data_IF_711667423910
#
_entry.id   IF_711667423910
#
_cell.length_a   1.000
_cell.length_b   1.000
_cell.length_c   1.000
_cell.angle_alpha   90.00
_cell.angle_beta   90.00
_cell.angle_gamma   90.00
#
_symmetry.space_group_name_H-M   'P 1'
#
loop_
_entity.id
_entity.type
_entity.pdbx_description
1 polymer ?
#
# COMPACT_ATOMS: atom_id res chain seq x y z
N UNK A 1 25.81 0.72 3.35
CA UNK A 1 24.24 0.90 3.61
C UNK A 1 23.91 0.19 4.66
N UNK A 2 22.76 1.03 5.20
CA UNK A 2 22.21 0.27 6.85
C UNK A 2 21.22 -0.24 6.84
N UNK A 3 21.42 -1.94 6.87
CA UNK A 3 20.14 -2.99 6.53
C UNK A 3 18.79 -2.43 6.77
N UNK A 4 18.11 -2.68 5.90
CA UNK A 4 16.68 -2.15 5.92
C UNK A 4 15.87 -3.29 7.01
N UNK A 5 15.05 -2.62 8.26
CA UNK A 5 14.37 -3.39 9.53
C UNK A 5 12.98 -3.53 8.91
N UNK A 6 12.60 -4.43 8.78
CA UNK A 6 10.70 -5.02 8.31
C UNK A 6 10.73 -5.56 10.06
N UNK A 7 9.50 -4.84 9.99
CA UNK A 7 8.58 -5.42 11.05
C UNK A 7 7.21 -6.38 9.60
N UNK A 8 7.17 -7.28 10.25
CA UNK A 8 5.65 -8.33 10.17
C UNK A 8 4.68 -7.84 11.08
N UNK A 9 3.36 -7.74 10.46
CA UNK A 9 2.36 -7.53 11.22
C UNK A 9 1.33 -8.68 10.86
N UNK A 10 0.34 -9.93 11.26
CA UNK A 10 0.34 -10.92 10.98
C UNK A 10 1.62 -12.33 10.42
N UNK A 11 1.57 -13.45 10.62
CA UNK A 11 2.54 -13.79 10.70
C UNK A 11 1.79 -15.33 9.78
N UNK A 12 0.53 -15.39 9.60
CA UNK A 12 0.00 -16.47 8.49
C UNK A 12 0.76 -17.16 7.54
N UNK A 13 0.12 -17.62 6.47
CA UNK A 13 0.21 -17.66 4.59
C UNK A 13 1.41 -16.65 4.16
N UNK A 14 1.00 -15.46 4.26
CA UNK A 14 1.13 -13.96 3.52
C UNK A 14 2.70 -13.80 4.21
N UNK A 15 2.25 -13.20 5.68
CA UNK A 15 3.39 -12.78 6.31
C UNK A 15 4.61 -14.12 6.80
N UNK A 16 4.48 -15.51 6.53
CA UNK A 16 5.37 -16.16 6.80
C UNK A 16 6.18 -16.40 5.46
N UNK A 17 5.38 -15.97 4.40
CA UNK A 17 6.29 -16.11 3.08
C UNK A 17 6.93 -15.01 3.05
N UNK A 18 6.40 -13.75 3.47
CA UNK A 18 7.37 -12.53 3.29
C UNK A 18 8.38 -12.63 4.05
N UNK A 19 9.06 -13.30 5.56
CA UNK A 19 9.40 -13.60 6.32
C UNK A 19 10.28 -14.54 5.69
N UNK A 20 10.05 -15.38 5.16
CA UNK A 20 10.57 -16.44 4.73
C UNK A 20 11.87 -15.80 3.15
N UNK A 21 11.24 -14.95 2.55
CA UNK A 21 11.80 -13.93 1.19
C UNK A 21 13.09 -13.13 1.57
N UNK A 22 12.39 -12.51 2.47
CA UNK A 22 13.31 -11.31 3.35
C UNK A 22 14.70 -11.96 4.00
N UNK A 23 14.09 -13.12 4.30
CA UNK A 23 15.37 -13.87 4.92
C UNK A 23 16.74 -14.63 3.76
N UNK A 24 15.95 -14.64 2.88
CA UNK A 24 17.22 -15.03 1.63
C UNK A 24 17.68 -13.74 0.41
N UNK A 25 16.91 -12.31 1.16
CA UNK A 25 17.81 -11.28 0.61
C UNK A 25 18.93 -10.51 1.24
N UNK A 26 19.57 -9.68 0.75
CA UNK A 26 20.88 -8.66 1.20
C UNK A 26 20.19 -7.28 1.36
N UNK A 27 21.06 -6.80 2.45
CA UNK A 27 20.94 -5.43 2.68
C UNK A 27 18.90 -4.95 3.57
N UNK A 28 18.32 -6.39 3.79
CA UNK A 28 17.02 -6.27 4.45
C UNK A 28 16.94 -7.36 5.68
N UNK A 29 16.32 -7.28 6.45
CA UNK A 29 16.26 -8.23 7.44
C UNK A 29 14.63 -8.26 8.26
N UNK A 30 14.05 -9.15 8.58
CA UNK A 30 12.88 -9.13 9.75
C UNK A 30 13.47 -8.47 11.23
N UNK A 31 12.92 -7.71 11.55
CA UNK A 31 12.90 -6.75 12.64
C UNK A 31 12.38 -7.20 13.96
N UNK A 32 10.96 -7.71 13.73
CA UNK A 32 9.76 -8.02 14.46
C UNK A 32 9.00 -8.61 14.03
N UNK A 33 8.09 -9.44 14.63
CA UNK A 33 7.11 -10.15 14.18
C UNK A 33 6.08 -10.35 15.39
N UNK A 34 4.44 -10.04 14.73
CA UNK A 34 3.40 -10.03 15.44
C UNK A 34 2.16 -10.57 15.03
N UNK A 35 1.88 -11.59 16.08
CA UNK A 35 0.47 -12.29 15.65
C UNK A 35 -0.01 -12.39 16.66
N UNK A 36 -1.44 -12.64 16.48
CA UNK A 36 -2.21 -12.92 18.01
C UNK A 36 -2.86 -14.61 17.92
N UNK A 37 -2.24 -15.69 17.27
CA UNK A 37 -2.55 -16.69 17.39
C UNK A 37 -1.56 -17.46 18.51
N UNK A 38 -1.99 -17.96 19.15
CA UNK A 38 -1.26 -18.45 20.69
C UNK A 38 -0.74 -19.58 20.25
N UNK A 39 -0.38 -20.35 19.17
CA UNK A 39 0.62 -21.23 18.61
C UNK A 39 2.07 -20.51 18.23
N UNK A 40 1.41 -19.46 17.41
CA UNK A 40 3.09 -18.75 16.80
C UNK A 40 3.30 -17.86 18.54
N UNK A 41 2.99 -17.17 18.98
CA UNK A 41 3.52 -16.21 19.92
C UNK A 41 4.69 -17.27 21.11
N UNK A 42 5.73 -16.50 21.22
CA UNK A 42 6.43 -16.64 22.06
C UNK A 42 7.65 -17.92 21.12
N UNK A 43 7.58 -18.40 19.86
CA UNK A 43 8.11 -18.81 18.73
C UNK A 43 9.15 -17.95 18.20
N UNK A 44 10.47 -18.34 17.94
CA UNK A 44 11.64 -17.85 17.21
C UNK A 44 11.22 -18.25 15.65
N UNK A 45 11.11 -17.29 15.05
CA UNK A 45 10.87 -16.80 13.75
C UNK A 45 11.22 -17.85 12.59
N UNK A 46 12.70 -18.08 12.41
CA UNK A 46 13.58 -18.88 11.94
C UNK A 46 12.97 -20.30 11.86
N UNK A 47 13.22 -20.75 13.08
CA UNK A 47 12.47 -21.84 14.07
C UNK A 47 11.55 -22.04 13.25
N UNK A 48 10.62 -21.34 13.89
CA UNK A 48 9.12 -21.63 12.64
C UNK A 48 9.16 -21.89 11.38
N UNK A 49 10.46 -21.06 10.48
CA UNK A 49 9.79 -21.22 9.15
C UNK A 49 10.89 -22.41 9.06
N UNK A 50 11.69 -22.86 9.55
CA UNK A 50 12.55 -24.13 9.03
C UNK A 50 13.59 -23.69 8.46
N UNK A 51 14.15 -22.36 8.30
CA UNK A 51 15.32 -21.80 8.23
C UNK A 51 16.15 -21.29 8.74
N UNK A 52 17.61 -21.55 8.33
CA UNK A 52 19.00 -20.97 9.40
C UNK A 52 18.85 -19.80 9.99
N UNK A 53 19.12 -19.04 10.38
CA UNK A 53 18.85 -17.78 10.62
C UNK A 53 20.42 -16.99 10.74
N UNK A 54 21.28 -17.97 10.09
CA UNK A 54 22.30 -17.57 9.52
C UNK A 54 23.40 -16.33 9.88
N UNK A 55 23.45 -15.85 11.21
CA UNK A 55 23.82 -14.80 12.00
C UNK A 55 23.23 -13.61 11.95
N UNK A 56 21.72 -13.46 11.82
CA UNK A 56 20.51 -12.59 11.79
C UNK A 56 20.26 -12.46 13.57
N UNK A 57 19.46 -11.41 13.72
CA UNK A 57 19.31 -10.61 14.70
C UNK A 57 17.76 -12.23 14.99
N UNK A 58 17.98 -12.51 16.79
CA UNK A 58 16.41 -13.32 16.90
C UNK A 58 15.32 -12.74 16.40
N UNK A 59 14.70 -13.46 16.74
CA UNK A 59 12.88 -12.46 16.50
C UNK A 59 11.83 -13.56 16.90
N UNK A 60 11.48 -13.33 17.92
CA UNK A 60 10.39 -14.00 18.85
C UNK A 60 9.22 -13.24 18.44
N UNK A 61 8.03 -13.84 18.05
CA UNK A 61 6.78 -13.41 17.66
C UNK A 61 6.22 -13.27 18.96
N UNK A 62 6.23 -11.72 19.01
CA UNK A 62 4.78 -11.59 20.38
C UNK A 62 3.49 -11.04 19.85
N UNK A 63 2.44 -10.94 20.53
CA UNK A 63 0.88 -10.65 20.21
C UNK A 63 0.99 -9.07 20.87
N UNK A 64 1.96 -8.30 21.32
CA UNK A 64 2.24 -7.08 21.62
C UNK A 64 2.80 -6.22 20.22
N UNK A 65 1.96 -5.48 19.75
CA UNK A 65 2.39 -4.64 18.18
C UNK A 65 3.26 -3.47 18.56
N UNK A 66 3.22 -3.11 19.63
CA UNK A 66 4.13 -1.89 20.50
C UNK A 66 5.64 -2.18 20.77
N UNK A 67 5.73 -3.30 20.46
CA UNK A 67 7.09 -4.31 20.60
C UNK A 67 7.86 -3.96 19.87
N UNK A 68 7.06 -3.89 18.23
CA UNK A 68 7.33 -4.51 16.43
C UNK A 68 7.46 -2.79 16.07
N UNK A 69 6.32 -2.21 16.03
CA UNK A 69 6.35 -0.28 15.59
C UNK A 69 7.54 0.15 16.28
N UNK A 70 8.20 0.56 16.52
CA UNK A 70 9.48 1.01 16.91
C UNK A 70 10.40 1.87 15.81
N UNK A 71 10.22 3.17 16.10
CA UNK A 71 10.39 3.62 14.64
C UNK A 71 12.58 3.69 15.18
N UNK A 72 12.60 3.20 16.34
CA UNK A 72 14.55 3.05 16.54
C UNK A 72 14.80 1.79 16.38
N UNK A 73 13.70 0.51 16.27
CA UNK A 73 13.74 -0.27 15.60
C UNK A 73 13.78 -1.20 14.06
N UNK A 74 12.38 -0.50 13.87
CA UNK A 74 11.58 -0.54 12.76
C UNK A 74 11.84 0.57 12.30
N UNK A 75 12.12 0.00 10.37
CA UNK A 75 12.03 0.96 9.45
C UNK A 75 10.90 0.96 8.28
N UNK A 76 10.52 0.09 8.28
CA UNK A 76 8.98 -0.43 7.86
C UNK A 76 8.12 -1.24 8.70
N UNK A 77 6.57 -1.05 8.48
CA UNK A 77 5.49 -2.39 8.71
C UNK A 77 5.10 -3.18 7.51
N UNK A 78 5.16 -4.01 7.48
CA UNK A 78 4.49 -5.38 6.59
C UNK A 78 2.90 -5.52 7.29
N UNK A 79 1.69 -5.01 6.64
CA UNK A 79 0.36 -5.66 7.30
C UNK A 79 0.01 -6.73 6.57
N UNK A 80 -0.21 -7.92 6.99
CA UNK A 80 -0.55 -9.05 6.77
C UNK A 80 -1.79 -9.56 7.47
N UNK A 81 -2.72 -8.74 7.71
CA UNK A 81 -3.80 -9.48 8.42
C UNK A 81 -5.14 -9.92 7.90
N UNK A 82 -5.44 -8.49 6.90
CA UNK A 82 -6.98 -8.51 6.75
C UNK A 82 -6.94 -8.30 5.22
N UNK A 83 -8.39 -7.97 4.45
CA UNK A 83 -8.68 -7.91 2.96
C UNK A 83 -9.19 -6.34 3.00
N UNK A 84 -9.46 -5.80 4.09
CA UNK A 84 -10.41 -4.65 4.63
C UNK A 84 -9.65 -3.42 4.55
N UNK A 85 -9.96 -2.05 4.35
CA UNK A 85 -9.31 -1.15 4.71
C UNK A 85 -10.47 -0.63 6.20
N UNK A 86 -11.49 -0.48 6.68
CA UNK A 86 -11.96 -1.08 7.83
C UNK A 86 -10.93 -1.44 9.06
N UNK A 87 -10.61 -3.07 8.88
CA UNK A 87 -10.36 -3.86 9.84
C UNK A 87 -8.55 -3.36 9.85
N UNK A 88 -7.47 -2.96 9.00
CA UNK A 88 -6.90 -2.26 8.55
C UNK A 88 -6.75 -0.40 9.33
N UNK A 89 -7.62 -0.13 9.24
CA UNK A 89 -7.12 0.98 9.48
C UNK A 89 -6.48 1.66 10.89
N UNK A 90 -7.01 1.18 11.60
CA UNK A 90 -6.54 1.47 13.48
C UNK A 90 -4.90 0.57 13.43
N UNK A 91 -4.44 0.03 12.54
CA UNK A 91 -3.10 -0.82 12.64
C UNK A 91 -2.55 0.22 11.82
N UNK A 92 -2.86 0.76 10.69
CA UNK A 92 -2.46 1.37 10.16
C UNK A 92 -2.10 2.71 11.12
N UNK A 93 -3.11 3.47 11.22
CA UNK A 93 -3.01 4.74 12.47
C UNK A 93 -1.91 4.54 13.60
N UNK A 94 -1.79 3.11 14.20
CA UNK A 94 -0.87 3.14 14.92
C UNK A 94 0.59 3.27 14.71
N UNK A 95 0.56 2.65 13.48
CA UNK A 95 1.91 2.80 12.83
C UNK A 95 2.24 4.39 12.54
N UNK A 96 1.64 4.77 11.86
CA UNK A 96 2.08 6.31 11.49
C UNK A 96 1.90 7.29 12.96
N UNK A 97 1.08 7.21 13.66
CA UNK A 97 1.24 7.75 15.25
C UNK A 97 3.09 7.83 15.71
N UNK A 98 3.30 6.45 15.48
CA UNK A 98 4.35 6.12 15.29
C UNK A 98 5.66 6.72 14.48
N UNK A 99 5.38 7.12 13.79
CA UNK A 99 5.91 7.63 12.51
C UNK A 99 6.86 6.58 11.65
N UNK A 100 6.53 5.28 11.70
CA UNK A 100 7.12 4.20 10.60
C UNK A 100 5.90 3.78 10.01
N UNK A 101 6.42 3.95 8.32
CA UNK A 101 5.57 3.86 6.79
C UNK A 101 5.32 2.20 7.05
N UNK A 102 4.14 2.06 5.98
CA UNK A 102 3.66 0.67 6.13
C UNK A 102 2.95 0.58 4.68
N UNK A 103 3.40 -1.15 4.56
CA UNK A 103 2.47 -1.58 3.68
C UNK A 103 1.66 -2.94 3.93
N UNK A 104 0.36 -2.48 2.92
CA UNK A 104 -0.67 -3.75 3.27
C UNK A 104 -0.68 -4.80 2.10
N UNK A 105 -0.84 -5.94 2.21
CA UNK A 105 -1.48 -6.59 1.56
C UNK A 105 -3.22 -6.91 1.39
N UNK A 106 -3.41 -6.02 2.24
CA UNK A 106 -5.01 -5.72 1.85
C UNK A 106 -5.85 -5.26 0.48
N UNK A 107 -6.67 -5.95 0.08
CA UNK A 107 -6.94 -5.86 -1.48
C UNK A 107 -7.30 -4.54 -1.70
N UNK A 108 -8.51 -3.98 -0.55
CA UNK A 108 -8.91 -2.54 -0.76
C UNK A 108 -7.74 -1.68 -0.56
N UNK A 109 -6.81 -1.76 -0.05
CA UNK A 109 -5.68 -0.90 0.33
C UNK A 109 -4.97 -0.44 -0.87
N UNK A 110 -5.34 -0.88 -2.37
CA UNK A 110 -4.29 -1.01 -3.65
C UNK A 110 -5.38 0.51 -3.74
N UNK A 111 -6.25 0.52 -3.75
CA UNK A 111 -7.17 2.24 -4.07
C UNK A 111 -8.06 2.07 -3.28
N UNK A 112 -8.17 2.75 -1.71
CA UNK A 112 -8.78 2.80 -1.07
C UNK A 112 -10.00 3.99 -0.69
N UNK A 113 -9.38 4.63 -2.15
CA UNK A 113 -10.72 5.72 -2.20
C UNK A 113 -12.24 5.13 -2.83
N UNK A 114 -11.83 4.42 -3.41
CA UNK A 114 -13.02 3.46 -4.30
C UNK A 114 -14.19 3.14 -3.46
N UNK A 115 -13.79 2.81 -2.37
CA UNK A 115 -14.87 1.81 -1.19
C UNK A 115 -14.72 2.81 0.16
N UNK A 116 -13.87 3.30 0.48
CA UNK A 116 -13.22 3.86 2.03
C UNK A 116 -12.94 5.31 1.86
N UNK A 117 -13.56 6.28 0.68
CA UNK A 117 -12.42 7.62 0.22
C UNK A 117 -12.07 7.89 2.29
N UNK A 118 -13.25 8.19 3.11
CA UNK A 118 -13.18 9.20 4.57
C UNK A 118 -12.12 8.69 5.25
N UNK A 119 -11.57 6.77 5.11
CA UNK A 119 -10.80 6.63 6.15
C UNK A 119 -8.99 6.83 5.24
N UNK A 120 -9.35 6.41 4.02
CA UNK A 120 -8.35 7.04 2.85
C UNK A 120 -7.60 8.28 3.45
N UNK A 121 -8.17 9.46 3.37
CA UNK A 121 -8.29 10.72 3.82
C UNK A 121 -7.83 10.87 4.68
N UNK A 122 -7.96 10.28 5.50
CA UNK A 122 -7.53 10.56 7.13
C UNK A 122 -6.55 9.41 7.18
N UNK A 123 -5.87 8.61 6.28
CA UNK A 123 -4.63 7.86 6.50
C UNK A 123 -3.91 8.82 5.72
N UNK A 124 -4.18 9.15 4.37
CA UNK A 124 -2.94 9.94 3.72
C UNK A 124 -3.24 11.36 4.82
N UNK A 125 -3.72 12.16 5.54
CA UNK A 125 -3.47 13.35 5.91
C UNK A 125 -2.32 12.52 7.50
N UNK A 126 -2.62 11.73 8.06
CA UNK A 126 -2.38 11.22 9.28
C UNK A 126 -0.01 11.42 8.56
N UNK A 127 -0.71 10.04 7.15
CA UNK A 127 0.91 10.05 6.51
C UNK A 127 1.50 11.40 6.55
N UNK A 128 0.72 12.29 5.87
CA UNK A 128 1.92 13.59 5.66
C UNK A 128 1.97 14.22 6.39
N UNK A 129 1.39 14.10 7.78
CA UNK A 129 1.52 14.62 8.96
C UNK A 129 3.12 14.21 9.59
N UNK A 130 2.55 12.87 9.74
CA UNK A 130 4.21 11.77 10.12
C UNK A 130 5.39 11.79 9.18
N UNK A 131 4.98 12.45 7.92
CA UNK A 131 6.51 12.25 6.70
C UNK A 131 6.71 10.83 6.33
N UNK A 132 5.89 10.17 6.48
CA UNK A 132 5.88 8.31 5.64
C UNK A 132 4.81 8.34 4.92
N UNK A 133 5.26 7.00 4.23
CA UNK A 133 4.05 6.51 3.39
C UNK A 133 3.43 5.31 3.38
N UNK A 134 2.65 5.47 3.13
CA UNK A 134 1.56 3.82 3.19
C UNK A 134 1.33 3.23 1.90
N UNK A 135 1.52 1.79 1.16
CA UNK A 135 1.48 1.28 0.40
C UNK A 135 0.12 0.47 0.47
N UNK A 136 -1.32 0.52 -0.20
CA UNK A 136 -1.37 -0.95 -0.19
C UNK A 136 -1.31 -1.58 -1.69
N UNK A 137 -0.70 -2.72 -1.68
CA UNK A 137 -0.48 -3.64 -3.21
C UNK A 137 -0.05 -5.08 -3.20
N UNK A 138 -0.11 -6.04 -4.46
CA UNK A 138 -0.73 -7.00 -4.09
C UNK A 138 -0.12 -7.60 -5.32
N UNK A 139 -0.84 -8.54 -5.51
CA UNK A 139 -1.01 -8.88 -7.79
C UNK A 139 -2.38 -8.87 -8.18
N UNK A 140 -3.59 -8.83 -7.42
CA UNK A 140 -5.06 -8.48 -7.88
C UNK A 140 -5.82 -8.15 -6.25
N UNK A 141 -6.09 -6.76 -6.47
CA UNK A 141 -5.66 -5.61 -6.88
C UNK A 141 -4.15 -5.58 -6.25
N UNK A 142 -3.23 -4.78 -7.40
CA UNK A 142 -1.83 -4.12 -7.29
C UNK A 142 -0.96 -4.58 -8.44
N UNK A 143 -1.59 -5.39 -9.19
CA UNK A 143 -0.77 -5.89 -10.54
C UNK A 143 -1.24 -6.20 -11.98
N UNK A 144 -2.29 -7.31 -12.16
CA UNK A 144 -2.18 -7.98 -13.21
C UNK A 144 -3.74 -7.06 -13.87
N UNK A 145 -4.52 -7.07 -12.89
CA UNK A 145 -5.19 -6.54 -14.05
C UNK A 145 -6.12 -5.14 -13.59
N UNK A 146 -5.31 -4.67 -13.47
CA UNK A 146 -4.68 -2.60 -12.78
C UNK A 146 -3.64 -2.54 -13.60
N UNK A 147 -2.32 -2.07 -12.81
CA UNK A 147 -0.87 -1.79 -13.36
C UNK A 147 -0.29 -1.96 -14.37
N UNK A 148 -0.34 -3.67 -14.65
CA UNK A 148 0.50 -4.16 -15.68
C UNK A 148 -0.51 -3.48 -17.19
N UNK A 149 -1.88 -3.76 -17.17
CA UNK A 149 -2.56 -3.24 -17.96
C UNK A 149 -2.43 -1.42 -18.05
N UNK A 150 -2.39 -0.40 -17.19
CA UNK A 150 -1.57 0.66 -17.36
C UNK A 150 -0.44 1.01 -17.96
N UNK A 151 0.54 0.00 -17.65
CA UNK A 151 1.82 -0.08 -18.31
C UNK A 151 2.04 -0.06 -19.59
N UNK A 152 0.97 -1.44 -20.34
CA UNK A 152 1.25 -1.98 -21.37
C UNK A 152 0.61 -0.86 -22.24
N UNK A 153 -0.95 -0.09 -21.74
CA UNK A 153 -1.77 0.89 -22.78
C UNK A 153 -0.53 2.38 -22.91
N UNK A 154 0.49 2.26 -22.27
CA UNK A 154 0.88 3.63 -22.66
C UNK A 154 1.70 3.51 -23.84
N UNK A 155 1.67 2.30 -24.81
CA UNK A 155 2.00 2.48 -25.81
C UNK A 155 0.72 2.51 -26.98
N UNK A 156 -0.46 2.69 -26.52
CA UNK A 156 -1.76 2.51 -27.27
C UNK A 156 -1.76 4.29 -27.81
N UNK A 157 -2.18 4.61 -29.05
CA UNK A 157 -2.70 5.92 -28.95
C UNK A 157 -4.10 7.05 -28.40
N UNK A 158 -5.18 5.78 -28.55
CA UNK A 158 -6.31 5.75 -28.02
C UNK A 158 -6.55 4.44 -27.56
N UNK A 159 -7.34 4.24 -26.37
CA UNK A 159 -7.82 3.32 -25.94
C UNK A 159 -9.55 3.16 -25.77
N UNK A 160 -9.87 2.36 -26.42
CA UNK A 160 -11.59 2.60 -26.40
C UNK A 160 -12.31 1.42 -25.55
N UNK A 161 -11.54 0.34 -25.22
CA UNK A 161 -11.68 -0.66 -23.99
C UNK A 161 -10.84 -1.24 -23.71
N UNK A 162 -10.99 -2.06 -22.68
CA UNK A 162 -10.08 -2.86 -21.84
C UNK A 162 -11.06 -4.11 -21.33
N UNK A 163 -10.74 -5.28 -21.44
CA UNK A 163 -10.80 -6.60 -21.06
C UNK A 163 -9.68 -7.28 -20.28
N UNK A 164 -10.30 -7.45 -19.15
CA UNK A 164 -8.83 -8.48 -18.63
C UNK A 164 -9.41 -9.84 -18.05
N UNK A 165 -9.18 -10.89 -18.28
CA UNK A 165 -9.68 -11.88 -17.35
C UNK A 165 -8.59 -12.67 -16.24
N UNK A 166 -8.25 -13.22 -15.19
CA UNK A 166 -7.50 -13.74 -14.46
C UNK A 166 -8.48 -15.20 -14.32
N UNK A 167 -8.14 -16.84 -14.60
CA UNK A 167 -8.46 -17.72 -14.83
C UNK A 167 -7.19 -18.44 -13.40
N UNK A 168 -7.83 -18.48 -12.08
CA UNK A 168 -6.88 -19.28 -11.47
C UNK A 168 -7.12 -20.34 -10.52
N UNK A 169 -6.12 -21.22 -10.47
CA UNK A 169 -6.26 -22.12 -9.81
C UNK A 169 -6.58 -21.87 -7.63
N UNK A 170 -7.41 -22.58 -7.05
CA UNK A 170 -7.68 -22.28 -5.80
C UNK A 170 -6.95 -23.81 -5.17
N UNK A 171 -6.30 -24.64 -5.54
CA UNK A 171 -6.45 -26.07 -5.12
C UNK A 171 -4.51 -25.60 -4.29
N UNK A 172 -4.07 -24.62 -4.30
CA UNK A 172 -3.25 -24.40 -3.01
C UNK A 172 -3.56 -23.70 -2.20
N UNK A 173 -4.58 -22.91 -1.91
CA UNK A 173 -5.14 -22.29 -0.72
C UNK A 173 -5.86 -23.02 -0.06
N UNK A 174 -5.71 -22.60 1.50
CA UNK A 174 -6.35 -23.33 2.51
C UNK A 174 -7.82 -23.37 2.28
N UNK A 175 -8.16 -24.06 3.53
CA UNK A 175 -9.59 -24.59 3.70
C UNK A 175 -10.63 -23.78 3.95
N UNK A 176 -9.94 -22.56 4.26
CA UNK A 176 -10.70 -20.95 4.53
C UNK A 176 -11.26 -20.75 3.15
N UNK A 177 -10.46 -20.50 2.16
CA UNK A 177 -10.73 -20.08 1.15
C UNK A 177 -11.72 -21.23 0.43
N UNK A 178 -11.50 -22.37 0.52
CA UNK A 178 -12.57 -23.22 -0.15
C UNK A 178 -14.08 -23.01 0.60
N UNK A 179 -14.21 -22.63 1.76
CA UNK A 179 -15.51 -22.47 2.33
C UNK A 179 -15.95 -21.04 1.92
N UNK A 180 -14.90 -19.85 1.44
CA UNK A 180 -15.56 -18.31 1.42
C UNK A 180 -15.36 -18.66 -0.20
N UNK A 181 -14.91 -19.39 -0.91
CA UNK A 181 -15.61 -19.55 -2.43
C UNK A 181 -16.94 -20.82 -2.62
N UNK A 182 -17.28 -20.82 -1.64
CA UNK A 182 -18.23 -22.61 -1.62
C UNK A 182 -17.86 -23.72 -2.30
N UNK A 183 -16.85 -23.60 -2.26
CA UNK A 183 -16.11 -24.94 -3.14
C UNK A 183 -17.01 -25.98 -2.42
N UNK A 184 -17.93 -27.15 -3.37
CA UNK A 184 -18.57 -28.30 -3.21
C UNK A 184 -19.77 -28.23 -2.43
N UNK A 185 -20.10 -26.76 -2.05
CA UNK A 185 -21.68 -26.31 -2.05
C UNK A 185 -22.36 -26.57 -3.42
N UNK A 186 -24.08 -26.84 -3.00
CA UNK A 186 -25.10 -27.06 -4.56
C UNK A 186 -25.36 -26.06 -4.95
N UNK A 187 -25.91 -25.74 -6.22
CA UNK A 187 -25.77 -24.22 -7.04
C UNK A 187 -27.64 -23.40 -5.88
N UNK A 188 -28.71 -24.49 -5.55
CA UNK A 188 -29.56 -23.80 -5.08
C UNK A 188 -28.98 -23.29 -3.54
N UNK A 189 -27.59 -23.82 -2.81
CA UNK A 189 -26.80 -23.14 -1.37
C UNK A 189 -26.06 -22.02 -1.86
N UNK A 190 -25.48 -22.07 -3.33
CA UNK A 190 -25.04 -21.11 -3.60
C UNK A 190 -25.75 -19.97 -3.50
N UNK A 191 -27.18 -19.80 -4.30
CA UNK A 191 -28.19 -19.03 -4.30
C UNK A 191 -28.31 -18.12 -2.92
N UNK A 192 -28.72 -18.52 -2.13
CA UNK A 192 -28.89 -18.67 -0.65
C UNK A 192 -27.76 -17.70 0.09
N UNK A 193 -26.36 -18.03 -0.64
CA UNK A 193 -25.64 -17.49 -0.07
C UNK A 193 -25.01 -16.29 -0.27
N UNK A 194 -25.23 -16.60 -1.67
CA UNK A 194 -25.20 -15.00 -2.36
C UNK A 194 -26.20 -13.87 -1.97
N UNK A 195 -26.99 -14.60 -1.75
CA UNK A 195 -28.53 -13.25 -1.21
C UNK A 195 -28.64 -13.24 0.15
N UNK A 196 -27.34 -13.58 1.08
CA UNK A 196 -27.70 -13.54 2.35
C UNK A 196 -26.14 -12.65 2.41
N UNK A 197 -25.26 -12.37 1.36
CA UNK A 197 -23.88 -12.21 0.84
C UNK A 197 -22.85 -12.41 2.06
N UNK A 198 -22.71 -14.01 1.63
CA UNK A 198 -21.89 -14.79 3.17
C UNK A 198 -20.82 -15.37 1.90
N UNK A 199 -20.65 -15.46 0.73
CA UNK A 199 -19.69 -15.95 -0.11
C UNK A 199 -18.74 -14.56 -0.49
N UNK A 200 -17.52 -14.34 -0.39
CA UNK A 200 -16.74 -13.42 -0.48
C UNK A 200 -16.62 -13.31 -2.01
N UNK A 201 -16.05 -14.41 -2.79
CA UNK A 201 -15.60 -13.96 -4.11
C UNK A 201 -14.38 -13.28 -4.04
N UNK A 202 -14.58 -12.62 -4.84
CA UNK A 202 -13.08 -11.79 -5.35
C UNK A 202 -12.81 -10.40 -5.00
N UNK A 203 -12.52 -9.50 -3.76
CA UNK A 203 -12.13 -7.99 -3.41
C UNK A 203 -11.33 -7.65 -3.95
N UNK A 204 -11.54 -5.90 -4.48
CA UNK A 204 -10.80 -5.40 -5.28
C UNK A 204 -10.60 -5.02 -6.59
N UNK A 205 -12.53 -5.27 -7.43
CA UNK A 205 -12.32 -4.93 -9.00
C UNK A 205 -12.52 -3.59 -8.75
N UNK A 206 -13.73 -2.90 -7.92
CA UNK A 206 -13.83 -1.35 -7.70
C UNK A 206 -12.56 -0.54 -7.42
N UNK A 207 -11.64 -1.37 -6.59
CA UNK A 207 -10.48 -0.40 -6.65
C UNK A 207 -8.93 -0.98 -8.17
N UNK A 208 -9.30 -1.78 -8.34
CA UNK A 208 -8.54 -1.80 -9.92
C UNK A 208 -9.11 -1.23 -10.95
N UNK A 209 -9.93 -1.00 -10.85
CA UNK A 209 -10.75 -0.05 -11.78
C UNK A 209 -10.83 1.21 -11.89
N UNK A 210 -11.19 1.16 -10.67
CA UNK A 210 -11.02 3.16 -10.44
C UNK A 210 -9.55 3.73 -9.84
N UNK A 211 -8.36 2.46 -10.02
CA UNK A 211 -7.03 2.86 -10.14
C UNK A 211 -7.06 3.12 -11.42
N UNK A 212 -7.53 2.25 -12.76
CA UNK A 212 -7.33 2.52 -14.01
C UNK A 212 -7.93 3.58 -14.39
N UNK A 213 -9.19 3.53 -14.22
CA UNK A 213 -9.81 5.08 -14.52
C UNK A 213 -8.65 6.05 -13.95
N UNK A 214 -8.96 6.48 -13.14
CA UNK A 214 -7.98 7.39 -12.44
C UNK A 214 -6.29 7.90 -13.34
N UNK A 215 -5.76 6.81 -13.87
CA UNK A 215 -4.50 6.53 -14.09
C UNK A 215 -4.67 7.07 -15.67
N UNK A 216 -5.91 6.65 -16.14
CA UNK A 216 -5.79 7.06 -17.84
C UNK A 216 -6.63 8.15 -18.33
N UNK A 217 -6.94 9.07 -16.61
CA UNK A 217 -7.82 10.27 -17.00
C UNK A 217 -9.71 9.34 -17.75
N UNK A 218 -10.06 8.62 -17.53
CA UNK A 218 -11.16 8.13 -18.05
C UNK A 218 -12.41 8.21 -16.76
N UNK A 219 -12.96 9.39 -16.97
CA UNK A 219 -14.41 8.76 -15.73
C UNK A 219 -15.88 7.48 -15.96
N UNK A 220 -15.15 7.01 -15.20
CA UNK A 220 -15.95 6.05 -14.79
C UNK A 220 -17.44 6.18 -14.09
N UNK A 221 -18.37 5.30 -14.38
CA UNK A 221 -19.76 5.48 -13.82
C UNK A 221 -20.42 4.04 -13.91
N UNK A 222 -20.96 3.71 -12.59
CA UNK A 222 -21.94 2.73 -12.65
C UNK A 222 -20.99 1.09 -12.52
N UNK A 223 -19.82 0.83 -11.60
CA UNK A 223 -19.45 -0.30 -11.53
C UNK A 223 -20.30 -1.68 -11.04
N UNK A 224 -20.86 -1.89 -11.80
CA UNK A 224 -21.53 -3.78 -12.01
C UNK A 224 -20.62 -4.54 -11.70
N UNK A 225 -21.51 -5.41 -10.60
CA UNK A 225 -20.52 -6.69 -10.56
C UNK A 225 -21.48 -8.09 -10.20
N UNK A 226 -21.25 -9.22 -10.92
CA UNK A 226 -21.77 -9.94 -11.08
C UNK A 226 -20.74 -11.58 -10.21
N UNK A 227 -21.91 -12.32 -9.80
CA UNK A 227 -21.15 -13.85 -9.10
C UNK A 227 -21.83 -14.99 -10.00
N UNK A 228 -21.30 -15.75 -10.90
CA UNK A 228 -21.86 -17.13 -10.87
C UNK A 228 -21.15 -18.27 -10.44
N UNK A 229 -22.13 -19.20 -10.34
CA UNK A 229 -21.28 -20.90 -10.11
C UNK A 229 -20.32 -21.51 -10.92
N UNK A 230 -19.18 -21.75 -10.65
CA UNK A 230 -18.70 -23.03 -11.76
C UNK A 230 -19.22 -24.30 -11.52
N UNK A 231 -20.14 -24.46 -12.05
CA UNK A 231 -20.11 -26.13 -12.21
C UNK A 231 -19.64 -27.04 -12.58
N UNK A 232 -18.90 -28.44 -11.45
CA UNK A 232 -18.08 -28.83 -12.25
C UNK A 232 -18.80 -30.54 -12.68
N UNK A 233 -18.40 -30.85 -13.84
CA UNK A 233 -18.77 -31.90 -14.34
C UNK A 233 -18.03 -33.41 -14.28
N UNK A 234 -16.99 -33.04 -13.30
CA UNK A 234 -15.97 -34.14 -12.79
C UNK A 234 -16.02 -34.12 -11.25
N UNK A 235 -15.64 -35.19 -10.46
CA UNK A 235 -14.92 -34.81 -9.19
C UNK A 235 -13.99 -34.19 -9.42
N UNK A 236 -13.57 -33.07 -8.58
CA UNK A 236 -12.32 -32.49 -8.37
C UNK A 236 -11.69 -32.44 -6.90
N UNK A 237 -10.43 -33.05 -6.69
CA UNK A 237 -9.89 -32.78 -5.44
C UNK A 237 -8.43 -31.94 -5.30
N UNK A 238 -8.74 -31.35 -4.15
CA UNK A 238 -7.47 -30.27 -3.69
C UNK A 238 -7.10 -30.97 -2.57
N UNK A 239 -5.32 -30.99 -1.89
CA UNK A 239 -5.43 -30.70 -0.30
C UNK A 239 -6.86 -30.34 0.62
N UNK A 240 -7.36 -29.41 -0.12
CA UNK A 240 -8.40 -28.89 1.29
C UNK A 240 -9.29 -28.44 0.99
N UNK A 241 -9.81 -29.09 -0.44
CA UNK A 241 -11.25 -29.29 -0.88
C UNK A 241 -11.65 -30.04 -2.14
N UNK A 242 -12.83 -30.62 -1.81
CA UNK A 242 -13.39 -31.35 -3.38
C UNK A 242 -14.86 -30.28 -3.25
N UNK A 243 -15.18 -30.92 -4.68
CA UNK A 243 -15.90 -30.32 -5.38
C UNK A 243 -16.88 -31.86 -6.42
N UNK A 244 -17.86 -32.54 -6.10
CA UNK A 244 -18.47 -33.64 -6.49
C UNK A 244 -19.06 -32.87 -7.55
N UNK A 245 -19.68 -34.15 -8.55
CA UNK A 245 -19.82 -33.93 -10.19
C UNK A 245 -20.95 -33.27 -9.70
N UNK A 246 -21.56 -31.86 -10.37
CA UNK A 246 -23.01 -31.33 -9.92
C UNK A 246 -22.83 -30.21 -8.64
N UNK A 247 -21.85 -30.20 -8.27
CA UNK A 247 -21.36 -29.03 -7.33
C UNK A 247 -20.44 -27.90 -7.76
N UNK A 248 -20.38 -26.88 -7.06
CA UNK A 248 -19.46 -25.83 -7.42
C UNK A 248 -17.80 -26.22 -7.40
N UNK A 249 -16.93 -25.82 -8.26
CA UNK A 249 -15.95 -25.85 -8.20
C UNK A 249 -15.48 -24.72 -7.94
N UNK A 250 -15.78 -23.57 -7.30
CA UNK A 250 -16.29 -22.06 -7.48
C UNK A 250 -16.48 -21.46 -8.05
N UNK A 251 -16.33 -20.20 -8.01
CA UNK A 251 -17.30 -18.83 -8.74
C UNK A 251 -16.32 -18.38 -9.49
N UNK A 252 -17.31 -17.73 -10.55
CA UNK A 252 -16.77 -17.01 -11.84
C UNK A 252 -17.09 -15.16 -11.33
N UNK A 253 -16.45 -14.50 -10.98
CA UNK A 253 -16.77 -13.12 -10.51
C UNK A 253 -16.84 -12.19 -11.65
N UNK A 254 -17.12 -11.21 -12.05
CA UNK A 254 -17.22 -10.16 -13.38
C UNK A 254 -17.79 -8.82 -12.81
N UNK A 255 -16.93 -7.75 -13.19
CA UNK A 255 -16.83 -6.52 -13.00
C UNK A 255 -17.09 -5.84 -14.26
N UNK A 256 -18.57 -4.66 -14.48
CA UNK A 256 -18.32 -3.77 -15.85
C UNK A 256 -18.21 -2.49 -15.60
N UNK A 257 -17.74 -1.78 -15.79
CA UNK A 257 -17.95 -0.21 -15.65
C UNK A 257 -17.54 0.62 -17.18
N UNK A 258 -18.98 1.58 -17.33
CA UNK A 258 -18.81 2.29 -18.15
C UNK A 258 -18.50 3.34 -18.39
N UNK A 259 -17.94 4.02 -19.36
CA UNK A 259 -17.74 5.45 -19.49
C UNK A 259 -19.13 6.54 -19.93
N UNK A 260 -18.38 7.65 -19.66
CA UNK A 260 -19.66 8.71 -19.94
C UNK A 260 -20.55 8.61 -20.99
N UNK A 261 -20.23 7.71 -22.02
CA UNK A 261 -21.14 7.65 -23.15
C UNK A 261 -22.21 6.21 -22.92
N UNK A 262 -21.81 5.50 -21.58
CA UNK A 262 -22.58 4.37 -21.24
C UNK A 262 -22.94 2.89 -21.86
N UNK A 263 -21.31 2.82 -22.93
CA UNK A 263 -20.61 2.10 -23.15
C UNK A 263 -19.32 1.36 -22.03
N UNK A 264 -19.38 -0.06 -22.32
CA UNK A 264 -19.05 -0.26 -21.44
C UNK A 264 -17.28 -0.56 -21.36
N UNK A 265 -16.23 0.36 -20.98
CA UNK A 265 -14.76 0.89 -20.67
C UNK A 265 -13.93 -0.81 -20.42
N UNK A 266 -14.39 -1.33 -19.15
CA UNK A 266 -13.63 -2.04 -18.32
C UNK A 266 -14.60 -3.02 -17.96
N UNK A 267 -13.99 -4.66 -18.51
CA UNK A 267 -14.46 -5.64 -18.41
C UNK A 267 -13.60 -6.69 -17.77
N UNK A 268 -13.73 -6.59 -16.39
CA UNK A 268 -13.01 -7.44 -15.68
C UNK A 268 -13.36 -8.89 -15.20
N UNK A 269 -12.65 -9.85 -15.42
CA UNK A 269 -13.55 -11.47 -15.33
C UNK A 269 -12.40 -12.62 -14.25
N UNK A 270 -12.84 -12.81 -13.26
CA UNK A 270 -12.04 -13.43 -12.32
C UNK A 270 -12.49 -14.80 -12.16
N UNK A 271 -12.72 -15.69 -13.12
CA UNK A 271 -12.80 -16.99 -12.48
C UNK A 271 -11.73 -18.25 -11.81
N UNK A 272 -12.42 -18.59 -10.34
CA UNK A 272 -11.52 -18.59 -9.32
C UNK A 272 -12.31 -20.08 -9.12
N UNK A 273 -11.55 -21.41 -9.18
CA UNK A 273 -12.00 -22.54 -9.43
C UNK A 273 -10.81 -23.53 -8.95
N UNK A 274 -11.07 -24.94 -8.02
CA UNK A 274 -10.34 -25.59 -7.90
C UNK A 274 -10.30 -26.47 -9.49
N UNK A 275 -8.41 -27.07 -9.55
CA UNK A 275 -8.00 -27.98 -10.59
C UNK A 275 -8.75 -27.66 -11.61
N UNK A 276 -9.01 -26.59 -12.28
CA UNK A 276 -9.42 -26.40 -13.45
C UNK A 276 -8.98 -27.16 -14.60
N UNK A 277 -7.94 -27.76 -14.53
CA UNK A 277 -7.28 -28.32 -15.69
C UNK A 277 -8.01 -29.92 -15.66
N UNK A 278 -8.53 -30.77 -14.67
CA UNK A 278 -9.43 -32.00 -14.97
C UNK A 278 -10.71 -31.31 -15.84
N UNK A 279 -10.99 -29.96 -16.16
CA UNK A 279 -11.92 -29.89 -17.67
C UNK A 279 -11.67 -29.32 -18.69
N UNK A 280 -10.15 -29.31 -18.25
CA UNK A 280 -9.62 -29.01 -19.67
C UNK A 280 -8.93 -27.16 -20.03
N UNK A 281 -9.73 -26.52 -18.68
CA UNK A 281 -9.30 -25.21 -18.27
C UNK A 281 -7.95 -25.00 -17.43
N UNK A 282 -7.44 -23.83 -19.00
CA UNK A 282 -6.19 -23.68 -18.66
C UNK A 282 -6.25 -22.34 -17.44
N UNK A 283 -5.30 -21.85 -16.79
CA UNK A 283 -4.83 -21.13 -15.78
C UNK A 283 -4.28 -20.00 -16.42
N UNK A 284 -4.51 -18.64 -16.32
CA UNK A 284 -3.90 -17.93 -17.18
C UNK A 284 -3.99 -16.44 -16.80
N UNK A 285 -3.33 -15.21 -16.91
CA UNK A 285 -3.61 -13.91 -16.88
C UNK A 285 -3.59 -13.69 -18.30
N UNK A 286 -4.69 -12.82 -18.84
CA UNK A 286 -5.14 -12.06 -20.26
C UNK A 286 -5.50 -10.92 -19.82
N UNK A 287 -4.99 -10.17 -21.08
CA UNK A 287 -5.39 -8.68 -21.17
C UNK A 287 -5.59 -8.63 -22.84
N UNK A 288 -6.80 -7.93 -23.06
CA UNK A 288 -7.10 -7.32 -24.39
C UNK A 288 -7.47 -5.25 -24.00
N UNK A 289 -6.26 -5.10 -25.02
CA UNK A 289 -6.85 -3.55 -24.68
C UNK A 289 -7.35 -3.11 -26.45
N UNK A 290 -8.56 -3.24 -26.40
CA UNK A 290 -9.10 -2.07 -27.78
C UNK A 290 -8.33 -0.76 -28.06
N UNK A 291 -7.57 -0.69 -28.76
CA UNK A 291 -7.22 0.63 -29.43
C UNK A 291 -7.13 0.97 -30.73
N UNK A 292 -7.00 2.26 -31.17
CA UNK A 292 -7.43 2.58 -32.42
C UNK A 292 -6.27 2.22 -33.45
N UNK A 293 -7.07 1.79 -34.66
CA UNK A 293 -5.45 0.97 -35.40
C UNK A 293 -5.41 -0.94 -34.92
N UNK A 294 -5.35 -0.99 -34.00
CA UNK A 294 -4.81 -2.56 -33.49
C UNK A 294 -6.18 -3.13 -31.66
N UNK A 295 -5.22 -4.08 -31.66
CA UNK A 295 -5.99 -4.32 -30.24
C UNK A 295 -4.67 -5.18 -30.05
N UNK A 296 -3.99 -4.95 -28.61
CA UNK A 296 -3.25 -5.47 -27.96
C UNK A 296 -3.57 -6.65 -26.89
N UNK A 297 -3.12 -7.58 -27.15
CA UNK A 297 -3.14 -9.27 -26.33
C UNK A 297 -1.81 -9.40 -25.32
N UNK A 298 -2.25 -9.53 -24.43
CA UNK A 298 -1.13 -9.70 -23.30
C UNK A 298 -1.60 -11.07 -22.24
N UNK A 299 -0.64 -12.02 -22.33
CA UNK A 299 -0.92 -13.64 -21.68
C UNK A 299 0.08 -13.73 -20.96
N UNK A 300 -0.13 -14.04 -19.36
CA UNK A 300 0.50 -14.61 -18.59
C UNK A 300 0.25 -16.91 -18.65
N UNK A 301 0.87 -17.16 -19.14
CA UNK A 301 0.58 -18.87 -18.71
C UNK A 301 1.65 -19.54 -18.35
N UNK A 302 1.16 -20.47 -16.81
CA UNK A 302 0.20 -20.21 -16.08
C UNK A 302 -0.19 -19.20 -15.45
N UNK A 303 -0.98 -18.80 -14.51
CA UNK A 303 -1.49 -17.22 -13.93
C UNK A 303 -0.32 -16.71 -12.81
N UNK A 304 0.08 -16.00 -13.33
CA UNK A 304 0.88 -14.96 -11.65
C UNK A 304 0.57 -15.87 -10.63
N UNK A 305 1.21 -16.73 -9.67
CA UNK A 305 1.03 -16.97 -8.79
C UNK A 305 0.33 -16.22 -7.49
N UNK A 306 -1.10 -16.22 -7.04
CA UNK A 306 -1.52 -14.82 -6.31
C UNK A 306 -0.52 -15.14 -5.28
N UNK A 307 -0.75 -15.51 -4.07
CA UNK A 307 0.34 -15.80 -2.97
C UNK A 307 2.02 -15.28 -3.24
N UNK A 308 2.41 -16.26 -4.10
CA UNK A 308 4.19 -15.82 -4.20
C UNK A 308 4.00 -14.61 -4.91
N UNK A 309 3.63 -14.30 -5.81
CA UNK A 309 3.66 -12.78 -6.40
C UNK A 309 3.10 -11.69 -5.37
N UNK A 310 2.15 -11.78 -4.48
CA UNK A 310 1.67 -10.72 -3.34
C UNK A 310 2.81 -10.87 -2.33
N UNK A 311 3.42 -11.34 -2.35
CA UNK A 311 4.66 -11.87 -1.26
C UNK A 311 6.06 -11.06 -2.00
N UNK A 312 6.08 -11.52 -3.29
CA UNK A 312 7.28 -10.54 -3.92
C UNK A 312 6.99 -9.20 -4.28
N UNK A 313 5.23 -9.13 -4.67
CA UNK A 313 5.49 -7.21 -4.97
C UNK A 313 5.85 -6.55 -2.87
N UNK A 314 4.86 -6.95 -2.35
CA UNK A 314 5.41 -6.43 -1.11
C UNK A 314 6.72 -6.17 -0.69
N UNK A 315 7.37 -6.99 -0.84
CA UNK A 315 8.91 -7.16 -0.63
C UNK A 315 9.80 -5.97 -1.37
N UNK A 316 9.44 -6.28 -2.60
CA UNK A 316 10.31 -5.43 -3.68
C UNK A 316 9.77 -4.32 -3.39
N UNK A 317 8.83 -4.08 -3.32
CA UNK A 317 8.32 -2.23 -2.80
C UNK A 317 8.83 -1.68 -1.55
N UNK A 318 9.00 -2.12 -0.68
CA UNK A 318 10.07 -1.35 0.34
C UNK A 318 10.96 -0.40 -0.08
N UNK A 319 12.00 -0.62 -0.69
CA UNK A 319 12.78 0.27 -0.95
C UNK A 319 12.18 1.67 -1.41
N UNK A 320 11.40 1.09 -2.70
CA UNK A 320 10.54 2.36 -2.79
C UNK A 320 9.14 2.91 -2.29
N UNK A 321 8.70 2.59 -1.30
CA UNK A 321 7.94 3.03 -0.04
C UNK A 321 9.06 3.85 0.66
N UNK A 322 10.09 3.51 1.12
CA UNK A 322 10.93 4.01 1.96
C UNK A 322 11.45 5.49 1.35
N UNK A 323 11.79 5.66 0.28
CA UNK A 323 11.89 6.80 -0.70
C UNK A 323 10.42 7.34 -1.12
N UNK A 324 9.40 7.07 -0.97
CA UNK A 324 8.19 7.70 -1.40
C UNK A 324 7.89 9.24 -0.70
N UNK A 325 7.46 9.81 -1.75
CA UNK A 325 6.63 11.06 -0.85
C UNK A 325 5.78 10.63 0.23
N UNK A 326 5.80 11.55 1.17
CA UNK A 326 4.79 11.06 2.67
C UNK A 326 2.93 11.01 2.00
N UNK A 327 2.06 10.33 2.35
CA UNK A 327 1.36 10.00 2.11
C UNK A 327 0.43 8.71 1.83
N UNK A 328 -0.77 8.69 1.58
CA UNK A 328 -1.40 7.15 1.40
C UNK A 328 -0.94 7.36 -0.22
N UNK A 329 -0.09 5.77 -0.53
CA UNK A 329 0.50 5.91 -2.03
C UNK A 329 -0.25 5.21 -2.67
N UNK A 330 -0.31 5.16 -4.04
CA UNK A 330 -0.49 3.70 -4.82
C UNK A 330 0.25 3.15 -6.06
N UNK A 331 0.55 2.28 -6.76
CA UNK A 331 1.35 1.95 -7.74
C UNK A 331 1.09 2.81 -8.45
N UNK A 332 0.95 3.80 -9.02
CA UNK A 332 0.77 5.12 -9.72
C UNK A 332 2.05 6.01 -9.31
N UNK A 333 2.14 5.90 -7.93
CA UNK A 333 3.10 6.81 -7.81
C UNK A 333 4.26 6.85 -7.15
N UNK A 334 4.86 5.30 -7.48
CA UNK A 334 5.67 4.85 -7.17
C UNK A 334 6.82 4.50 -8.19
N UNK A 335 7.78 3.91 -8.30
CA UNK A 335 8.79 3.46 -9.47
C UNK A 335 8.12 1.92 -10.37
N UNK A 336 8.00 1.62 -10.93
CA UNK A 336 7.98 0.63 -11.74
C UNK A 336 8.43 -0.71 -10.66
N UNK A 337 7.52 -1.67 -10.56
CA UNK A 337 7.68 -2.70 -9.71
C UNK A 337 8.81 -3.56 -10.48
N UNK A 338 9.78 -4.32 -9.67
CA UNK A 338 10.84 -5.04 -10.21
C UNK A 338 11.44 -5.93 -9.02
N UNK A 339 12.03 -7.29 -9.75
CA UNK A 339 12.53 -7.78 -8.36
C UNK A 339 13.94 -7.57 -8.53
N UNK A 340 14.32 -7.52 -7.12
CA UNK A 340 15.63 -6.99 -6.79
C UNK A 340 16.72 -8.01 -6.36
N UNK A 341 17.72 -8.50 -6.77
CA UNK A 341 18.69 -9.38 -7.34
C UNK A 341 19.83 -8.66 -6.14
N UNK A 342 19.89 -7.87 -6.12
CA UNK A 342 21.52 -6.87 -5.37
C UNK A 342 20.61 -6.89 -3.95
N UNK A 343 21.30 -6.00 -3.42
CA UNK A 343 21.31 -5.27 -1.65
C UNK A 343 20.41 -4.24 -1.95
N UNK A 344 19.31 -4.88 -0.82
CA UNK A 344 17.89 -3.80 -1.13
C UNK A 344 18.11 -2.52 -0.65
N UNK A 345 19.09 -2.34 0.70
CA UNK A 345 19.55 -1.17 1.13
C UNK A 345 20.40 -0.06 -0.11
N UNK A 346 20.42 -0.36 -1.06
CA UNK A 346 21.06 0.50 -2.66
C UNK A 346 20.04 0.85 -3.23
N UNK A 347 18.32 0.20 -2.83
CA UNK A 347 17.30 0.45 -4.29
C UNK A 347 16.51 1.33 -3.42
N UNK A 348 16.91 2.04 -2.09
CA UNK A 348 16.50 3.54 -1.67
C UNK A 348 16.54 4.55 -2.48
N UNK A 349 15.76 5.26 -3.70
CA UNK A 349 16.17 6.29 -3.94
C UNK A 349 15.45 7.66 -2.82
N UNK A 350 16.30 7.91 -1.37
CA UNK A 350 15.88 8.66 -0.89
C UNK A 350 15.94 9.77 -1.37
N UNK A 351 14.76 10.59 -1.29
CA UNK A 351 15.17 12.16 -1.52
C UNK A 351 15.50 12.50 -0.10
N UNK A 352 17.09 12.98 0.15
CA UNK A 352 17.79 13.21 0.62
C UNK A 352 17.08 14.14 2.58
N UNK A 353 16.03 14.80 1.94
CA UNK A 353 14.97 15.57 2.64
C UNK A 353 13.80 15.37 3.49
N UNK A 354 13.33 13.98 2.96
CA UNK A 354 12.56 13.30 3.43
C UNK A 354 12.30 12.56 4.55
N UNK A 355 13.22 12.00 5.42
CA UNK A 355 13.29 11.38 6.26
C UNK A 355 14.49 11.46 7.38
N UNK A 356 15.21 12.32 6.59
CA UNK A 356 16.61 13.09 7.32
C UNK A 356 16.35 13.34 8.67
N UNK A 357 16.72 13.04 9.84
CA UNK A 357 17.00 13.71 11.42
C UNK A 357 17.24 15.09 11.22
N UNK A 358 16.98 16.54 11.61
CA UNK A 358 17.14 17.32 11.64
C UNK A 358 17.93 17.60 12.87
N UNK A 359 18.42 18.04 12.68
CA UNK A 359 19.57 18.86 14.16
C UNK A 359 19.60 19.87 14.58
N UNK A 360 19.98 20.50 15.37
CA UNK A 360 19.80 21.86 15.78
C UNK A 360 20.31 22.86 15.13
N UNK A 361 20.10 24.23 14.62
CA UNK A 361 20.43 24.47 13.69
C UNK A 361 20.15 24.48 12.77
N UNK A 362 19.45 23.22 11.90
CA UNK A 362 18.82 23.29 10.47
C UNK A 362 17.61 24.20 10.42
N UNK A 363 17.82 24.67 8.86
CA UNK A 363 16.31 25.68 8.77
C UNK A 363 15.44 24.75 7.81
N UNK A 364 14.22 24.83 9.01
CA UNK A 364 13.49 24.29 8.56
C UNK A 364 11.64 24.40 8.24
N UNK A 365 10.89 23.62 7.62
CA UNK A 365 9.60 24.30 7.41
C UNK A 365 8.75 23.89 8.27
N UNK A 366 7.63 24.32 9.53
CA UNK A 366 7.22 23.72 9.92
C UNK A 366 5.67 23.65 9.75
N UNK A 367 4.45 23.30 10.86
CA UNK A 367 3.11 23.64 10.33
C UNK A 367 2.58 23.37 11.51
N UNK A 368 1.48 24.61 11.82
CA UNK A 368 0.42 25.14 13.21
C UNK A 368 -0.90 24.84 12.21
N UNK A 369 -1.39 24.25 12.78
CA UNK A 369 -3.38 24.57 12.61
C UNK A 369 -3.52 26.07 13.83
N UNK A 370 -4.24 26.80 13.02
CA UNK A 370 -3.99 28.46 13.37
C UNK A 370 -5.75 28.28 13.97
N UNK A 371 -6.37 27.81 12.93
CA UNK A 371 -7.89 27.24 13.15
C UNK A 371 -8.15 26.15 13.07
N UNK A 372 -9.04 25.54 13.75
CA UNK A 372 -9.91 24.19 13.70
C UNK A 372 -11.13 24.03 12.60
N UNK A 373 -11.37 22.93 12.08
CA UNK A 373 -13.14 23.26 11.60
C UNK A 373 -13.97 23.69 12.00
N UNK A 374 -14.59 24.43 11.37
CA UNK A 374 -15.92 25.20 11.53
C UNK A 374 -15.74 26.62 12.59
N UNK A 375 -13.89 26.85 12.50
CA UNK A 375 -13.78 28.33 12.95
C UNK A 375 -13.68 29.07 12.21
N UNK A 376 -13.55 28.86 10.89
CA UNK A 376 -13.11 29.99 9.68
C UNK A 376 -14.48 31.12 9.93
N UNK A 377 -14.20 31.86 9.34
CA UNK A 377 -15.03 33.32 9.12
C UNK A 377 -16.58 32.99 8.41
N UNK A 378 -17.35 33.21 8.64
CA UNK A 378 -18.80 32.74 8.34
C UNK A 378 -19.11 32.78 6.72
N UNK A 379 -18.32 33.69 6.15
CA UNK A 379 -18.22 33.91 4.32
C UNK A 379 -17.72 33.25 3.50
N UNK A 380 -16.71 32.33 4.87
CA UNK A 380 -16.18 30.90 3.27
C UNK A 380 -16.94 30.51 2.79
N UNK A 381 -16.44 29.83 1.62
CA UNK A 381 -17.22 28.99 1.21
C UNK A 381 -17.67 27.61 2.37
N UNK A 382 -18.60 26.47 1.94
CA UNK A 382 -18.91 25.53 2.80
C UNK A 382 -17.63 24.42 2.96
N UNK A 383 -16.81 24.00 1.71
CA UNK A 383 -15.95 23.09 1.39
C UNK A 383 -14.42 23.38 2.20
N UNK A 384 -14.29 25.05 2.41
CA UNK A 384 -13.51 26.09 3.39
C UNK A 384 -13.39 25.81 4.76
N UNK A 385 -14.65 25.61 5.31
CA UNK A 385 -15.46 26.12 6.33
C UNK A 385 -14.66 24.56 7.17
N UNK A 386 -15.24 23.48 6.27
CA UNK A 386 -14.83 22.09 6.65
C UNK A 386 -13.35 21.85 6.63
N UNK A 387 -12.35 22.46 6.77
CA UNK A 387 -11.18 21.92 6.45
C UNK A 387 -10.43 22.58 7.25
N UNK A 388 -9.24 22.25 8.24
CA UNK A 388 -8.14 23.87 9.19
C UNK A 388 -7.66 24.55 8.71
N UNK A 389 -7.18 25.71 8.96
CA UNK A 389 -6.44 26.75 8.58
C UNK A 389 -5.48 26.37 9.06
N UNK A 390 -4.47 26.00 8.17
CA UNK A 390 -2.86 25.32 8.65
C UNK A 390 -1.87 27.06 7.99
N UNK A 391 -1.13 27.04 8.88
CA UNK A 391 -0.04 27.67 8.93
C UNK A 391 0.94 27.33 8.45
N UNK A 392 1.90 27.68 7.61
CA UNK A 392 3.36 26.92 6.78
C UNK A 392 4.30 27.93 7.13
N UNK A 393 5.41 27.42 8.17
CA UNK A 393 6.56 28.86 7.90
C UNK A 393 7.53 28.35 8.21
N UNK A 394 8.65 29.00 8.55
CA UNK A 394 10.01 28.68 8.29
C UNK A 394 10.69 28.84 9.58
N UNK A 395 11.84 28.31 10.19
CA UNK A 395 12.30 28.53 10.56
C UNK A 395 13.93 27.83 11.06
N UNK A 396 14.90 27.42 12.22
CA UNK A 396 15.60 26.68 12.23
C UNK A 396 15.24 26.04 13.93
N UNK A 397 15.66 25.11 13.73
CA UNK A 397 15.61 23.98 14.62
C UNK A 397 15.86 24.18 16.09
N UNK A 398 15.56 24.51 16.79
CA UNK A 398 16.30 24.76 18.69
C UNK A 398 16.60 23.44 19.39
N UNK A 399 15.29 22.02 19.01
CA UNK A 399 15.22 20.53 19.75
C UNK A 399 16.98 20.05 19.01
N UNK A 400 17.88 19.37 19.93
CA UNK A 400 19.05 18.78 19.82
C UNK A 400 18.87 17.87 18.49
N UNK A 401 17.82 17.13 18.38
CA UNK A 401 17.48 16.40 16.73
C UNK A 401 15.99 15.82 16.77
N UNK A 402 15.20 16.44 15.62
CA UNK A 402 13.81 15.88 15.43
C UNK A 402 13.63 14.94 13.77
N UNK A 403 12.56 14.85 14.05
CA UNK A 403 12.04 14.06 12.51
C UNK A 403 10.78 14.82 12.11
N UNK A 404 10.69 14.55 10.95
CA UNK A 404 9.00 15.31 10.17
C UNK A 404 7.78 14.26 11.14
N UNK A 405 6.85 15.06 11.61
CA UNK A 405 5.90 15.04 12.84
C UNK A 405 6.04 14.93 14.04
N UNK A 406 7.18 15.24 14.65
CA UNK A 406 7.76 15.80 16.00
C UNK A 406 7.35 17.23 15.65
N UNK A 407 6.73 17.49 17.58
CA UNK A 407 6.38 19.02 17.89
C UNK A 407 7.78 19.47 18.06
N UNK A 408 8.21 20.68 17.44
CA UNK A 408 9.68 20.94 17.29
C UNK A 408 9.31 22.19 17.97
N UNK A 409 10.56 22.95 18.89
CA UNK A 409 10.78 24.68 18.67
C UNK A 409 11.54 25.01 17.86
N UNK A 410 11.27 26.49 17.23
CA UNK A 410 11.71 27.24 16.06
C UNK A 410 12.13 28.52 16.90
N UNK A 411 13.15 28.87 16.07
CA UNK A 411 13.45 30.33 15.76
C UNK A 411 13.28 30.91 14.38
N UNK A 412 12.18 31.48 13.80
CA UNK A 412 11.98 31.82 12.45
C UNK A 412 13.41 33.06 12.10
N UNK A 413 13.70 33.46 11.24
CA UNK A 413 14.40 34.30 10.68
C UNK A 413 14.47 35.59 11.23
N UNK A 414 13.03 36.11 11.73
CA UNK A 414 12.52 37.12 12.16
C UNK A 414 13.13 37.57 13.91
N UNK A 415 13.37 35.79 14.18
CA UNK A 415 14.09 36.14 15.87
C UNK A 415 12.80 35.58 16.32
N UNK A 416 11.28 35.07 16.30
CA UNK A 416 10.28 34.92 16.99
C UNK A 416 10.55 33.66 17.54
N UNK A 417 10.51 33.06 18.38
CA UNK A 417 10.24 31.59 19.29
C UNK A 417 9.03 30.85 18.54
N UNK A 418 9.16 29.89 17.78
CA UNK A 418 7.65 29.45 17.79
C UNK A 418 7.33 27.74 18.28
N UNK A 419 6.38 27.08 18.40
CA UNK A 419 6.47 25.32 18.44
C UNK A 419 5.56 25.19 17.89
N UNK A 420 5.88 24.09 16.87
CA UNK A 420 4.91 23.87 15.61
C UNK A 420 5.47 21.94 14.94
N UNK A 421 4.62 21.50 14.36
CA UNK A 421 4.58 20.11 13.50
C UNK A 421 6.05 20.69 12.72
N UNK A 422 7.39 19.72 12.94
CA UNK A 422 7.91 19.84 11.64
C UNK A 422 7.30 18.61 10.68
N UNK A 423 8.08 19.62 9.44
CA UNK A 423 7.28 18.84 7.79
C UNK A 423 8.39 18.14 7.10
N UNK A 424 7.95 17.67 6.27
CA UNK A 424 9.12 16.61 5.33
C UNK A 424 9.38 17.49 4.53
N UNK A 425 9.27 19.01 4.18
CA UNK A 425 9.33 20.03 3.35
C UNK A 425 10.51 20.55 3.22
N UNK A 426 11.19 20.25 1.88
CA UNK A 426 12.57 21.14 1.78
C UNK A 426 11.87 22.42 1.93
N UNK A 427 13.04 23.36 2.61
CA UNK A 427 13.29 24.66 3.04
C UNK A 427 12.73 25.71 1.66
N UNK A 428 13.19 24.91 0.72
CA UNK A 428 13.43 25.76 -0.90
C UNK A 428 12.11 26.40 -1.32
N UNK A 429 12.17 27.47 -1.64
CA UNK A 429 11.48 28.32 -2.49
C UNK A 429 10.53 27.31 -3.82
N UNK A 430 9.26 27.73 -4.25
CA UNK A 430 9.40 26.70 -5.43
C UNK A 430 9.71 27.55 -6.91
N UNK A 431 10.41 28.59 -6.52
CA UNK A 431 10.68 29.71 -7.80
C UNK A 431 11.88 29.81 -7.58
N UNK A 432 13.13 29.15 -6.79
CA UNK A 432 14.11 29.14 -6.94
C UNK A 432 14.79 28.54 -7.69
N UNK A 433 16.26 29.68 -8.43
CA UNK A 433 16.86 28.98 -9.66
C UNK A 433 17.74 27.58 -9.18
N UNK A 434 17.56 26.90 -7.71
CA UNK A 434 18.75 26.02 -7.28
C UNK A 434 18.45 25.50 -6.11
N UNK A 435 19.31 24.25 -6.29
CA UNK A 435 18.81 23.79 -4.97
C UNK A 435 18.99 24.37 -3.52
N UNK A 436 18.24 23.82 -2.53
CA UNK A 436 18.80 24.88 -1.13
C UNK A 436 20.29 24.51 -0.74
N UNK A 437 20.81 25.74 -0.46
CA UNK A 437 22.09 25.54 0.22
C UNK A 437 22.31 26.19 1.62
N UNK A 438 22.24 25.15 2.15
CA UNK A 438 22.08 25.56 4.14
C UNK A 438 22.99 26.35 4.59
N UNK A 439 24.37 26.26 3.75
CA UNK A 439 25.68 27.15 3.74
C UNK A 439 25.28 28.58 3.95
N UNK A 440 24.22 28.87 2.68
CA UNK A 440 23.68 30.61 2.61
C UNK A 440 22.88 31.01 3.72
N UNK A 441 22.37 29.91 4.00
CA UNK A 441 21.27 29.93 5.58
C UNK A 441 21.95 30.64 6.40
N UNK A 442 23.13 29.85 7.16
CA UNK A 442 24.06 29.88 8.30
C UNK A 442 24.72 31.68 8.05
N UNK A 443 25.14 31.49 6.38
CA UNK A 443 25.76 33.41 6.51
C UNK A 443 25.34 34.54 7.35
N UNK A 444 23.44 34.18 7.17
CA UNK A 444 22.72 35.48 7.74
C UNK A 444 22.64 35.69 9.08
N UNK A 445 22.69 34.05 9.89
CA UNK A 445 23.11 34.10 11.18
C UNK A 445 24.10 34.78 11.81
N UNK A 446 24.87 34.10 11.24
CA UNK A 446 26.96 34.83 11.45
C UNK A 446 27.02 36.00 11.36
N UNK A 447 26.10 36.78 10.60
CA UNK A 447 26.10 38.23 10.15
C UNK A 447 25.42 38.61 11.38
N UNK A 448 24.10 38.51 11.65
CA UNK A 448 23.69 39.19 12.64
C UNK A 448 24.46 38.77 14.16
N UNK A 449 24.89 37.65 14.35
CA UNK A 449 25.47 37.41 15.43
C UNK A 449 27.00 38.54 15.81
N UNK A 450 27.76 38.89 14.59
CA UNK A 450 28.72 40.10 14.47
C UNK A 450 28.34 41.16 14.53
N UNK A 451 27.01 41.95 13.72
CA UNK A 451 26.60 42.89 14.05
C UNK A 451 25.91 43.33 14.78
N UNK A 452 25.56 42.30 15.39
CA UNK A 452 24.41 42.78 16.83
C UNK A 452 24.59 42.35 18.02
N UNK A 453 25.83 41.72 17.73
CA UNK A 453 26.94 41.05 19.41
C UNK A 453 25.52 39.84 20.10
N UNK A 454 25.64 38.63 19.86
CA UNK A 454 25.25 37.55 20.10
C UNK A 454 24.69 37.02 21.45
N UNK A 455 24.19 38.26 22.18
CA UNK A 455 23.51 38.60 23.34
C UNK A 455 21.51 39.65 23.26
N UNK A 456 20.44 38.73 23.25
CA UNK A 456 19.41 38.67 23.25
C UNK A 456 18.49 38.79 21.89
N UNK A 457 18.04 38.21 21.42
CA UNK A 457 16.44 38.74 20.69
C UNK A 457 15.81 37.65 20.65
#
# INVERSE_FOLDING_TARGET
>A
MKTIRVAIWGFGAMGSGIGNMIAAKQGIQVSGVCDKWDKLVGQEMYDYLGIDRAGRPEVIITADEAEIVDRDKTDIVILATDSFVKAQFDKIMFCLERSVPVISTAEEMAWPWAQNKELADKIDAEAKKRGVAVLGTGINPGFVLDYLILAASGTCEDVKSIKAARINDLAPFGKAVMEEQGVGISVEEFDERIAADTLAGHVGFPESIEMMARGMGVDVEDIEQTREPIITNVDRTSAYGFAGKGTLAGIRQQAYARDENGEVFYHLDHPQQICPEDEGVHTGDYVTIHADGYDMNLSIVPETPGGIGTISMVVNMVPHVLGAKAGLRTMLDLPVPRAILGDYSEQIDLDPGQYAERKKGDYVVVQRIVLTEGQRAPQVPEDTSKVPLIALFKGYLEDESAVPGDEVNVITMSGRKDKAVLTARDPSAQHTYGRFVPELMQVHRQVRDLVFGGEEA
#
